data_IF_201742600219
#
_entry.id   IF_201742600219
#
_cell.length_a   1.000
_cell.length_b   1.000
_cell.length_c   1.000
_cell.angle_alpha   90.00
_cell.angle_beta   90.00
_cell.angle_gamma   90.00
#
_symmetry.space_group_name_H-M   'P 1'
#
loop_
_entity.id
_entity.type
_entity.pdbx_description
1 polymer ?
#
# COMPACT_ATOMS: atom_id res chain seq x y z
N UNK A 1 9.33 9.41 -18.50
CA UNK A 1 9.83 11.00 -18.17
C UNK A 1 10.24 11.64 -16.63
N UNK A 2 9.85 12.16 -15.62
CA UNK A 2 10.63 12.30 -14.53
C UNK A 2 11.60 11.22 -14.10
N UNK A 3 10.95 10.05 -14.32
CA UNK A 3 11.69 8.44 -13.76
C UNK A 3 12.71 9.06 -14.60
N UNK A 4 12.75 9.08 -16.29
CA UNK A 4 13.96 8.61 -17.05
C UNK A 4 15.09 9.64 -16.55
N UNK A 5 14.93 11.08 -15.99
CA UNK A 5 15.60 11.90 -15.78
C UNK A 5 16.12 11.77 -14.33
N UNK A 6 15.57 10.93 -13.18
CA UNK A 6 16.28 10.66 -12.35
C UNK A 6 16.55 8.97 -12.27
N UNK A 7 16.87 8.76 -13.11
CA UNK A 7 17.21 6.97 -13.82
C UNK A 7 16.74 6.37 -13.09
N UNK A 8 15.64 6.00 -12.76
CA UNK A 8 15.15 5.12 -12.17
C UNK A 8 14.21 4.70 -12.90
N UNK A 9 14.13 2.95 -12.49
CA UNK A 9 13.29 1.90 -13.10
C UNK A 9 11.65 2.46 -13.17
N UNK A 10 10.91 2.71 -13.89
CA UNK A 10 9.11 2.05 -13.88
C UNK A 10 9.36 0.93 -14.65
N UNK A 11 8.23 0.09 -13.95
CA UNK A 11 7.23 -1.06 -13.90
C UNK A 11 6.02 -0.87 -14.21
N UNK A 12 5.67 -1.19 -15.14
CA UNK A 12 3.69 -1.00 -15.09
C UNK A 12 3.41 -2.58 -14.71
N UNK A 13 2.32 -2.30 -13.39
CA UNK A 13 1.73 -3.66 -12.75
C UNK A 13 0.24 -3.77 -13.69
N UNK A 14 -0.38 -3.00 -13.41
CA UNK A 14 -1.56 -2.68 -14.22
C UNK A 14 -2.23 -1.44 -15.08
N UNK A 15 -3.07 -2.05 -15.72
CA UNK A 15 -3.44 -0.58 -17.01
C UNK A 15 -4.65 -1.22 -17.14
N UNK A 16 -5.21 -0.22 -17.20
CA UNK A 16 -7.32 0.03 -17.54
C UNK A 16 -7.09 0.94 -18.23
N UNK A 17 -7.45 0.80 -19.55
CA UNK A 17 -8.04 1.62 -20.66
C UNK A 17 -9.35 2.09 -21.05
N UNK A 18 -9.72 3.03 -21.61
CA UNK A 18 -10.64 3.13 -21.72
C UNK A 18 -10.96 2.80 -23.48
N UNK A 19 -12.19 2.74 -23.88
CA UNK A 19 -12.67 2.60 -25.24
C UNK A 19 -12.10 3.53 -25.93
N UNK A 20 -11.71 4.54 -25.82
CA UNK A 20 -11.44 5.86 -26.41
C UNK A 20 -9.77 6.03 -26.20
N UNK A 21 -9.29 5.00 -25.81
CA UNK A 21 -7.76 5.27 -26.07
C UNK A 21 -6.85 6.17 -24.77
N UNK A 22 -8.17 6.40 -23.81
CA UNK A 22 -7.27 7.21 -22.57
C UNK A 22 -7.14 5.85 -21.44
N UNK A 23 -6.20 6.63 -20.32
CA UNK A 23 -6.38 5.77 -19.17
C UNK A 23 -7.29 5.92 -18.22
N UNK A 24 -7.99 4.82 -17.81
CA UNK A 24 -9.04 4.61 -16.22
C UNK A 24 -8.26 4.80 -15.19
N UNK A 25 -7.38 4.11 -15.29
CA UNK A 25 -6.23 3.50 -13.77
C UNK A 25 -4.96 2.62 -13.98
N UNK A 26 -4.26 3.09 -13.44
CA UNK A 26 -2.61 3.03 -13.97
C UNK A 26 -2.20 2.41 -12.70
N UNK A 27 -1.59 0.91 -12.55
CA UNK A 27 -0.16 0.68 -11.08
C UNK A 27 0.71 0.63 -11.72
N UNK A 28 1.52 1.38 -11.14
CA UNK A 28 3.13 1.18 -11.36
C UNK A 28 3.95 1.13 -10.17
N UNK A 29 5.36 0.27 -10.16
CA UNK A 29 6.39 0.55 -9.53
C UNK A 29 7.59 1.34 -10.16
N UNK A 30 7.95 2.33 -9.04
CA UNK A 30 9.26 3.08 -9.16
C UNK A 30 10.39 2.62 -8.01
N UNK A 31 11.40 1.72 -9.13
CA UNK A 31 12.59 1.39 -8.33
C UNK A 31 14.17 2.52 -8.65
N UNK A 32 14.25 2.97 -7.53
CA UNK A 32 15.23 4.07 -7.76
C UNK A 32 15.54 4.54 -6.35
N UNK A 33 16.44 5.08 -5.67
CA UNK A 33 17.56 5.64 -4.66
C UNK A 33 16.27 7.46 -4.43
N UNK A 34 16.11 7.51 -3.75
CA UNK A 34 15.23 8.51 -3.25
C UNK A 34 14.23 8.75 -3.82
N UNK A 35 13.47 7.85 -4.87
CA UNK A 35 12.33 7.84 -5.33
C UNK A 35 11.06 7.85 -4.57
N UNK A 36 10.69 7.78 -3.52
CA UNK A 36 9.58 7.67 -2.57
C UNK A 36 9.71 9.43 -1.92
N UNK A 37 10.64 9.48 -1.46
CA UNK A 37 10.78 10.61 -0.50
C UNK A 37 10.57 11.76 -1.24
N UNK A 38 10.92 11.48 -2.89
CA UNK A 38 10.39 12.82 -3.72
C UNK A 38 9.13 12.75 -4.25
N UNK A 39 8.59 11.51 -4.72
CA UNK A 39 7.23 11.01 -5.22
C UNK A 39 5.80 11.30 -4.24
N UNK A 40 6.36 11.33 -2.62
CA UNK A 40 5.35 11.27 -1.73
C UNK A 40 4.41 12.34 -1.93
N UNK A 41 4.68 13.33 -2.34
CA UNK A 41 4.49 14.36 -2.59
C UNK A 41 2.91 14.52 -3.36
N UNK A 42 3.22 13.96 -4.10
CA UNK A 42 2.08 13.22 -5.66
C UNK A 42 1.21 13.45 -4.91
N UNK A 43 0.77 11.94 -4.28
CA UNK A 43 -0.11 11.65 -3.65
C UNK A 43 -1.23 12.93 -3.19
N UNK A 44 -2.71 12.18 -3.63
CA UNK A 44 -3.70 13.04 -3.63
C UNK A 44 -4.56 13.52 -4.42
N UNK A 45 -5.84 14.58 -4.80
CA UNK A 45 -6.49 14.62 -5.42
C UNK A 45 -5.91 15.58 -6.71
N UNK A 46 -5.42 15.41 -7.84
CA UNK A 46 -5.05 16.44 -8.61
C UNK A 46 -6.57 16.88 -9.89
N UNK A 47 -6.58 18.13 -9.75
CA UNK A 47 -7.33 18.82 -10.58
C UNK A 47 -7.28 19.60 -11.79
N UNK A 48 -7.85 19.29 -13.00
CA UNK A 48 -7.27 19.05 -14.27
C UNK A 48 -8.25 20.49 -14.84
N UNK A 49 -8.13 20.97 -15.77
CA UNK A 49 -8.97 22.28 -16.90
C UNK A 49 -8.50 22.12 -17.75
N UNK A 50 -9.12 21.61 -18.76
CA UNK A 50 -8.91 21.68 -19.69
C UNK A 50 -9.85 21.53 -20.92
N UNK A 51 -9.89 21.98 -22.33
CA UNK A 51 -10.82 21.27 -23.42
C UNK A 51 -11.18 20.39 -23.42
N UNK A 52 -11.77 19.23 -23.74
CA UNK A 52 -11.43 17.95 -24.13
C UNK A 52 -11.76 17.18 -25.39
N UNK A 53 -10.63 16.68 -26.23
CA UNK A 53 -11.35 16.78 -27.72
C UNK A 53 -12.60 16.43 -28.10
N UNK A 54 -13.69 16.04 -27.67
CA UNK A 54 -14.73 15.73 -27.82
C UNK A 54 -15.96 16.79 -27.15
N UNK A 55 -14.95 17.90 -27.22
CA UNK A 55 -15.81 19.12 -26.95
C UNK A 55 -15.84 20.04 -28.18
N UNK A 56 -16.68 19.99 -29.00
CA UNK A 56 -17.08 21.14 -29.83
C UNK A 56 -17.41 22.01 -29.48
N UNK A 57 -17.41 22.79 -28.50
CA UNK A 57 -18.13 24.29 -28.19
C UNK A 57 -16.86 24.92 -27.54
N UNK A 58 -15.66 24.29 -27.22
CA UNK A 58 -14.43 24.87 -26.77
C UNK A 58 -14.70 25.18 -25.16
N UNK A 59 -15.40 24.29 -24.43
CA UNK A 59 -15.72 24.71 -22.96
C UNK A 59 -14.98 24.17 -22.39
N UNK A 60 -14.21 25.05 -21.48
CA UNK A 60 -13.16 24.27 -20.40
C UNK A 60 -14.28 23.23 -19.41
N UNK A 61 -13.76 22.03 -19.14
CA UNK A 61 -13.80 21.02 -18.65
C UNK A 61 -12.86 20.88 -17.33
N UNK A 62 -13.38 20.49 -16.14
CA UNK A 62 -12.63 19.70 -14.80
C UNK A 62 -12.80 19.03 -14.45
N UNK A 63 -11.69 18.24 -14.41
CA UNK A 63 -11.69 16.51 -13.76
C UNK A 63 -10.75 16.86 -12.78
N UNK A 64 -10.43 15.72 -11.99
CA UNK A 64 -10.06 14.80 -10.82
C UNK A 64 -8.77 13.97 -11.66
N UNK A 65 -8.05 14.03 -10.43
CA UNK A 65 -7.48 12.01 -10.63
C UNK A 65 -6.81 12.27 -9.45
N UNK A 66 -6.60 10.35 -9.02
CA UNK A 66 -6.81 10.73 -7.56
C UNK A 66 -5.35 10.15 -7.68
N UNK A 67 -4.20 10.44 -7.04
CA UNK A 67 -2.80 9.53 -6.63
C UNK A 67 -2.52 8.87 -5.62
N UNK A 68 -2.49 7.87 -5.65
CA UNK A 68 -1.72 7.02 -3.67
C UNK A 68 -0.54 6.93 -4.81
N UNK A 69 0.56 7.04 -3.72
CA UNK A 69 1.83 6.40 -2.96
C UNK A 69 2.13 5.85 -2.15
N UNK A 70 2.85 4.90 -2.34
CA UNK A 70 2.58 4.16 -0.92
C UNK A 70 4.48 3.63 -1.38
N UNK A 71 5.06 3.15 -0.59
CA UNK A 71 6.50 2.63 -0.04
C UNK A 71 6.24 1.16 -0.66
N UNK A 72 7.06 0.15 -1.33
CA UNK A 72 7.26 -1.12 -1.51
C UNK A 72 7.39 -1.54 -0.21
N UNK A 73 6.95 -2.26 0.35
CA UNK A 73 6.88 -3.08 1.57
C UNK A 73 7.68 -4.22 1.43
N UNK A 74 8.44 -4.72 2.38
CA UNK A 74 9.30 -6.35 2.33
C UNK A 74 8.41 -7.15 2.07
N UNK A 75 8.36 -8.06 2.15
CA UNK A 75 7.70 -9.63 2.89
C UNK A 75 7.78 -10.40 4.09
N UNK A 76 6.49 -10.66 4.48
CA UNK A 76 6.50 -11.10 5.61
C UNK A 76 7.62 -11.86 6.34
N UNK A 77 7.92 -11.82 6.99
CA UNK A 77 8.77 -12.74 7.66
C UNK A 77 8.30 -13.45 9.02
N UNK A 78 8.08 -14.98 8.88
CA UNK A 78 7.49 -15.02 10.65
C UNK A 78 8.30 -15.66 11.45
N UNK A 79 9.05 -15.32 12.37
CA UNK A 79 9.53 -15.45 13.36
C UNK A 79 9.07 -16.18 14.65
N UNK A 80 8.64 -17.68 14.72
CA UNK A 80 7.68 -18.19 15.90
C UNK A 80 9.08 -18.16 17.16
N UNK A 81 9.20 -17.62 18.12
CA UNK A 81 9.94 -17.81 19.66
C UNK A 81 9.05 -18.89 20.40
N UNK A 82 9.91 -19.68 20.98
CA UNK A 82 9.29 -20.74 21.69
C UNK A 82 8.47 -20.56 23.05
N UNK A 83 9.23 -19.36 23.33
CA UNK A 83 8.89 -18.70 24.65
C UNK A 83 7.26 -18.43 24.63
N UNK A 84 7.23 -18.21 23.62
CA UNK A 84 5.70 -17.22 23.09
C UNK A 84 4.54 -18.70 23.05
N UNK A 85 5.26 -19.38 22.96
CA UNK A 85 4.17 -21.16 22.51
C UNK A 85 3.51 -21.47 24.06
N UNK A 86 2.32 -21.62 24.63
CA UNK A 86 1.41 -22.68 25.08
C UNK A 86 1.24 -23.90 24.12
N UNK A 87 1.68 -25.11 24.84
CA UNK A 87 1.73 -26.33 23.89
C UNK A 87 0.66 -27.20 25.36
N UNK A 88 -0.34 -27.64 24.75
CA UNK A 88 -1.16 -27.98 25.46
C UNK A 88 -1.24 -29.84 24.93
N UNK A 89 -1.06 -30.74 25.53
CA UNK A 89 -1.29 -32.75 25.34
C UNK A 89 -2.49 -32.70 25.62
N UNK A 90 -3.42 -33.42 25.03
CA UNK A 90 -4.86 -33.91 25.20
C UNK A 90 -5.09 -35.88 24.21
N UNK A 91 -6.31 -35.79 24.81
CA UNK A 91 -6.45 -37.29 24.29
C UNK A 91 -7.47 -36.63 22.94
N UNK A 92 -7.47 -37.59 22.19
CA UNK A 92 -7.52 -37.71 20.66
C UNK A 92 -9.31 -37.91 21.11
N UNK A 93 -10.38 -37.09 20.34
CA UNK A 93 -11.50 -37.53 20.38
C UNK A 93 -11.99 -38.42 18.97
N UNK A 94 -12.29 -39.20 18.61
CA UNK A 94 -12.99 -39.81 17.81
C UNK A 94 -13.16 -41.78 17.84
N UNK A 95 -14.00 -42.46 16.74
CA UNK A 95 -14.05 -43.41 16.74
C UNK A 95 -12.91 -44.18 17.10
N UNK A 96 -12.32 -44.70 17.41
CA UNK A 96 -10.94 -45.50 17.88
C UNK A 96 -10.82 -46.44 18.69
N UNK A 97 -9.87 -47.21 18.98
CA UNK A 97 -9.72 -48.23 19.60
C UNK A 97 -8.92 -47.80 20.85
N UNK A 98 -8.28 -49.21 21.67
CA UNK A 98 -7.69 -48.77 22.85
C UNK A 98 -6.86 -47.76 23.13
N UNK A 99 -6.07 -47.68 22.06
CA UNK A 99 -4.62 -46.59 21.45
C UNK A 99 -5.12 -45.00 22.09
N UNK A 100 -6.27 -44.59 21.53
CA UNK A 100 -7.19 -43.37 21.31
C UNK A 100 -7.31 -42.81 22.47
N UNK A 101 -7.88 -44.19 23.55
CA UNK A 101 -8.55 -43.81 24.62
C UNK A 101 -7.97 -43.56 26.00
N UNK A 102 -6.27 -44.32 25.74
CA UNK A 102 -5.53 -44.09 26.48
C UNK A 102 -4.04 -43.10 26.39
N UNK A 103 -4.39 -42.94 25.30
CA UNK A 103 -2.36 -42.10 24.89
C UNK A 103 -3.01 -40.62 24.64
N UNK A 104 -2.09 -39.46 25.07
CA UNK A 104 -2.33 -38.33 24.63
C UNK A 104 -1.76 -37.81 23.51
N UNK A 105 -1.72 -38.14 22.37
CA UNK A 105 -1.15 -37.69 20.98
C UNK A 105 -1.76 -36.96 20.63
N UNK A 106 -3.16 -36.17 20.71
CA UNK A 106 -3.68 -34.66 19.92
C UNK A 106 -2.57 -33.69 21.05
N UNK A 107 -2.32 -32.75 20.01
CA UNK A 107 -1.62 -31.54 20.56
C UNK A 107 -2.37 -30.29 20.14
N UNK A 108 -2.34 -29.11 21.07
CA UNK A 108 -2.82 -27.63 20.73
C UNK A 108 -1.93 -26.83 20.97
N UNK A 109 -1.61 -26.08 19.86
CA UNK A 109 -0.39 -24.91 20.43
C UNK A 109 -1.46 -23.56 20.72
N UNK A 110 -1.03 -23.07 21.85
CA UNK A 110 -1.77 -21.42 21.53
C UNK A 110 -0.24 -20.69 21.16
N UNK A 111 -0.38 -19.18 19.99
CA UNK A 111 0.78 -18.44 20.20
C UNK A 111 0.34 -17.05 21.42
N UNK A 112 0.98 -16.97 22.36
CA UNK A 112 0.31 -15.98 23.95
C UNK A 112 0.00 -14.57 23.16
N UNK A 113 1.10 -14.22 22.06
CA UNK A 113 0.57 -12.80 21.88
C UNK A 113 -0.26 -12.64 20.85
N UNK A 114 -0.79 -13.35 20.10
CA UNK A 114 -1.82 -12.74 19.09
C UNK A 114 -2.92 -13.84 19.63
N UNK A 115 -2.72 -15.12 20.49
CA UNK A 115 -4.20 -15.68 21.06
C UNK A 115 -4.43 -16.38 19.41
N UNK A 116 -3.63 -16.87 18.69
CA UNK A 116 -4.04 -17.91 17.67
C UNK A 116 -3.97 -19.23 18.25
N UNK A 117 -4.73 -20.31 18.26
CA UNK A 117 -4.80 -21.49 18.48
C UNK A 117 -5.10 -22.51 17.42
N UNK A 118 -4.11 -23.23 17.06
CA UNK A 118 -4.23 -24.72 16.50
C UNK A 118 -3.73 -25.79 17.07
N UNK A 119 -4.55 -26.83 16.08
CA UNK A 119 -5.02 -28.05 17.05
C UNK A 119 -4.38 -29.39 16.14
N UNK A 120 -4.00 -30.28 15.84
CA UNK A 120 -4.08 -31.65 15.53
C UNK A 120 -4.25 -32.69 16.41
N UNK A 121 -5.09 -33.66 15.84
CA UNK A 121 -5.15 -35.22 16.36
C UNK A 121 -5.36 -36.25 15.26
N UNK A 122 -4.72 -35.99 14.03
CA UNK A 122 -4.56 -36.90 13.20
C UNK A 122 -3.66 -37.76 12.61
N UNK A 123 -2.65 -37.42 13.57
CA UNK A 123 -1.64 -38.63 13.51
C UNK A 123 -1.75 -39.31 14.84
N UNK A 124 -0.72 -40.65 14.77
CA UNK A 124 -0.99 -41.50 16.17
C UNK A 124 0.19 -41.08 16.95
N UNK A 125 1.17 -40.30 16.59
CA UNK A 125 2.48 -39.61 17.02
C UNK A 125 2.23 -38.18 17.73
N UNK A 126 2.17 -38.03 18.74
CA UNK A 126 2.43 -36.69 19.75
C UNK A 126 3.28 -35.77 18.59
N UNK A 127 4.78 -36.62 18.49
CA UNK A 127 5.49 -35.42 17.60
C UNK A 127 5.10 -34.89 16.46
N UNK A 128 4.75 -35.95 15.34
CA UNK A 128 3.98 -35.23 14.42
C UNK A 128 2.68 -34.61 14.42
N UNK A 129 1.81 -34.80 15.38
CA UNK A 129 1.22 -33.32 15.69
C UNK A 129 1.61 -32.28 15.96
N UNK A 130 2.56 -32.36 16.74
CA UNK A 130 2.89 -30.83 17.57
C UNK A 130 3.91 -30.41 15.50
N UNK A 131 4.14 -31.11 15.16
CA UNK A 131 4.68 -30.54 14.08
C UNK A 131 4.10 -30.27 12.97
N UNK A 132 2.52 -30.60 12.98
CA UNK A 132 1.32 -30.22 11.71
C UNK A 132 0.95 -29.14 12.61
N UNK A 133 0.74 -28.68 14.07
CA UNK A 133 0.38 -27.91 14.68
C UNK A 133 1.37 -26.73 14.32
N UNK A 134 2.42 -26.70 14.18
CA UNK A 134 3.78 -26.04 14.03
C UNK A 134 3.22 -25.35 12.78
N UNK A 135 3.44 -26.13 11.94
CA UNK A 135 2.99 -25.46 10.47
C UNK A 135 1.77 -25.14 10.37
N UNK A 136 1.25 -25.34 10.57
CA UNK A 136 -0.57 -24.88 10.81
C UNK A 136 -0.61 -23.54 11.62
N UNK A 137 0.27 -23.39 12.59
CA UNK A 137 0.77 -21.94 13.23
C UNK A 137 1.20 -20.68 12.65
N UNK A 138 2.07 -21.58 11.61
CA UNK A 138 2.93 -20.26 11.02
C UNK A 138 2.45 -20.25 10.03
N UNK A 139 1.53 -20.69 8.84
CA UNK A 139 0.80 -20.22 8.25
C UNK A 139 -0.63 -19.62 8.57
N UNK A 140 -0.94 -19.87 9.66
CA UNK A 140 -2.15 -18.81 10.59
C UNK A 140 -1.37 -17.35 10.74
N UNK A 141 -0.46 -17.35 11.35
CA UNK A 141 0.59 -16.54 11.71
C UNK A 141 0.79 -15.38 10.13
N UNK A 142 1.51 -16.00 9.42
CA UNK A 142 1.58 -15.31 8.35
C UNK A 142 0.58 -14.70 7.34
N UNK A 143 -0.69 -15.70 7.45
CA UNK A 143 -1.85 -14.75 6.98
C UNK A 143 -2.40 -13.77 7.33
N UNK A 144 -2.03 -13.77 9.31
CA UNK A 144 -2.70 -12.38 10.07
C UNK A 144 -2.15 -11.65 9.52
N UNK A 145 -0.55 -11.21 9.75
CA UNK A 145 0.13 -10.40 9.09
C UNK A 145 0.60 -9.73 7.83
N UNK A 146 -0.07 -10.54 7.00
CA UNK A 146 -0.19 -10.01 5.63
C UNK A 146 -1.28 -9.18 5.77
N UNK A 147 -2.74 -9.61 6.09
CA UNK A 147 -3.66 -9.51 6.31
C UNK A 147 -3.57 -7.71 6.87
N UNK A 148 -2.78 -7.85 7.98
CA UNK A 148 -2.87 -6.77 8.83
C UNK A 148 -1.69 -5.42 7.66
N UNK A 149 -0.83 -5.85 7.40
CA UNK A 149 -0.42 -5.15 6.39
C UNK A 149 -0.80 -4.40 5.06
N UNK A 150 -1.60 -5.27 4.54
CA UNK A 150 -2.55 -5.24 3.12
C UNK A 150 -3.69 -4.04 3.86
N UNK A 151 -3.83 -4.11 5.43
CA UNK A 151 -5.44 -3.41 5.92
C UNK A 151 -4.54 -1.70 6.17
N UNK A 152 -3.58 -2.22 6.83
CA UNK A 152 -2.84 -0.31 6.85
C UNK A 152 -2.58 -0.02 5.14
N UNK A 153 -1.93 -0.13 4.29
CA UNK A 153 -1.69 0.23 3.01
C UNK A 153 -3.04 0.60 2.45
N UNK A 154 -3.94 -0.01 2.85
CA UNK A 154 -5.55 0.26 2.16
C UNK A 154 -5.95 1.02 2.99
N UNK A 155 -5.47 1.11 4.26
CA UNK A 155 -6.14 2.37 4.92
C UNK A 155 -5.38 4.02 4.55
N UNK A 156 -4.14 3.50 4.35
CA UNK A 156 -2.66 4.78 3.83
C UNK A 156 -3.30 5.36 2.37
N UNK A 157 -3.78 4.29 1.63
CA UNK A 157 -4.04 4.44 0.39
C UNK A 157 -5.37 4.98 0.00
N UNK A 158 -6.56 5.13 1.05
CA UNK A 158 -7.85 5.51 1.34
C UNK A 158 -7.62 7.14 1.81
N UNK A 159 -6.90 7.14 3.07
CA UNK A 159 -6.45 8.39 3.36
C UNK A 159 -5.77 9.49 2.65
N UNK A 160 -5.01 8.94 1.82
CA UNK A 160 -4.56 9.83 0.44
C UNK A 160 -5.27 10.30 -0.71
N UNK A 161 -6.35 9.25 -1.35
CA UNK A 161 -6.92 9.21 -1.93
C UNK A 161 -8.25 10.15 -1.61
N UNK A 162 -8.83 10.22 -0.13
CA UNK A 162 -9.83 11.32 0.33
C UNK A 162 -11.32 10.69 -0.57
N UNK A 163 -12.06 11.43 -0.82
CA UNK A 163 -13.29 11.42 -1.70
C UNK A 163 -12.83 11.45 -3.31
N UNK A 164 -12.13 11.72 -3.58
CA UNK A 164 -11.85 12.25 -5.05
C UNK A 164 -12.59 13.60 -5.32
N UNK A 165 -12.96 14.03 -4.24
CA UNK A 165 -13.89 15.48 -4.35
C UNK A 165 -12.86 16.50 -4.92
N UNK A 166 -13.42 17.73 -5.46
CA UNK A 166 -12.80 19.01 -6.62
C UNK A 166 -12.03 19.98 -5.41
N UNK A 167 -13.09 19.72 -4.41
CA UNK A 167 -12.97 20.70 -3.01
C UNK A 167 -11.55 19.98 -2.55
N UNK A 168 -11.55 18.97 -2.64
CA UNK A 168 -9.82 18.22 -1.67
C UNK A 168 -8.21 18.29 -2.21
N UNK A 169 -8.66 18.94 -3.85
CA UNK A 169 -7.23 19.27 -4.77
C UNK A 169 -5.95 19.72 -3.71
N UNK A 170 -5.05 18.89 -3.98
CA UNK A 170 -3.86 19.49 -3.64
C UNK A 170 -2.91 19.84 -4.49
N UNK A 171 -3.18 19.82 -5.93
CA UNK A 171 -2.41 20.76 -7.61
C UNK A 171 -3.57 20.91 -8.55
N UNK A 172 -3.42 22.07 -9.25
CA UNK A 172 -4.16 22.63 -10.47
C UNK A 172 -3.89 22.82 -11.84
N UNK A 173 -3.82 21.67 -12.35
CA UNK A 173 -2.97 21.78 -13.89
C UNK A 173 -4.38 23.00 -14.73
N UNK A 174 -3.89 23.79 -15.07
CA UNK A 174 -4.68 24.57 -16.02
C UNK A 174 -4.11 25.12 -17.18
N UNK A 175 -4.53 24.11 -18.41
CA UNK A 175 -3.85 24.09 -19.28
C UNK A 175 -4.10 25.50 -20.51
N UNK A 176 -5.67 25.96 -20.36
CA UNK A 176 -5.66 27.33 -21.47
C UNK A 176 -5.21 28.27 -20.45
N UNK A 177 -4.49 28.26 -19.19
CA UNK A 177 -3.72 29.21 -19.00
C UNK A 177 -2.26 29.05 -18.70
N UNK A 178 -2.01 27.59 -19.31
CA UNK A 178 -0.40 27.15 -19.11
C UNK A 178 0.25 26.90 -17.51
N UNK A 179 -0.31 26.97 -16.79
CA UNK A 179 0.06 27.01 -15.37
C UNK A 179 -0.80 26.27 -14.76
N UNK A 180 0.65 25.57 -13.70
CA UNK A 180 0.22 24.26 -12.59
C UNK A 180 0.58 24.94 -11.26
N UNK A 181 -0.30 24.78 -10.67
CA UNK A 181 -0.70 25.75 -8.98
C UNK A 181 -0.85 24.38 -7.79
N UNK A 182 0.72 24.31 -7.18
CA UNK A 182 0.05 23.94 -5.65
C UNK A 182 -0.31 24.14 -4.74
N UNK A 183 -1.52 23.70 -4.21
CA UNK A 183 -2.42 24.75 -3.31
C UNK A 183 -2.23 24.13 -2.00
N UNK A 184 -1.05 23.42 -1.34
CA UNK A 184 -0.54 23.60 -0.30
C UNK A 184 0.44 24.41 0.46
N UNK A 185 1.31 24.70 -0.94
CA UNK A 185 2.48 26.21 -0.51
C UNK A 185 2.40 27.13 -0.98
N UNK A 186 0.80 27.18 -1.87
CA UNK A 186 0.39 28.40 -3.31
C UNK A 186 1.23 28.70 -4.29
N UNK A 187 2.43 27.78 -4.45
CA UNK A 187 3.37 28.02 -6.05
C UNK A 187 2.93 27.67 -6.66
N UNK A 188 2.93 28.53 -7.73
CA UNK A 188 2.40 28.48 -9.03
C UNK A 188 3.97 28.35 -10.22
N UNK A 189 3.72 27.35 -10.96
CA UNK A 189 4.86 27.44 -12.57
C UNK A 189 4.18 27.88 -13.38
N UNK A 190 4.30 28.54 -14.64
CA UNK A 190 3.72 29.13 -15.76
C UNK A 190 3.99 28.17 -16.83
N UNK A 191 4.95 27.56 -16.56
CA UNK A 191 5.49 26.15 -18.07
C UNK A 191 4.37 24.72 -17.61
N UNK A 192 3.39 24.80 -17.88
CA UNK A 192 2.41 23.59 -17.40
C UNK A 192 3.50 22.55 -18.55
N UNK A 193 3.51 22.71 -19.87
CA UNK A 193 3.92 21.32 -20.64
C UNK A 193 5.24 20.96 -20.15
N UNK A 194 5.87 21.91 -20.42
CA UNK A 194 7.43 21.33 -19.23
C UNK A 194 7.11 20.58 -18.03
N UNK A 195 6.36 20.80 -16.85
CA UNK A 195 6.21 20.39 -15.81
C UNK A 195 5.21 18.80 -16.49
N UNK A 196 4.16 18.72 -16.67
CA UNK A 196 4.29 17.27 -17.54
C UNK A 196 4.97 16.71 -18.11
N UNK A 197 6.09 17.19 -18.44
CA UNK A 197 6.99 16.21 -19.35
C UNK A 197 8.11 16.02 -18.40
N UNK A 198 8.14 15.88 -16.98
CA UNK A 198 8.97 15.63 -16.48
C UNK A 198 9.44 16.54 -15.20
N UNK A 199 9.54 18.10 -15.87
CA UNK A 199 10.53 18.93 -14.99
C UNK A 199 9.72 19.70 -13.82
N UNK A 200 9.89 18.73 -12.74
CA UNK A 200 9.19 18.97 -11.56
C UNK A 200 9.80 19.16 -10.20
N UNK A 201 11.03 19.62 -10.54
CA UNK A 201 12.15 19.52 -9.78
C UNK A 201 11.90 20.90 -8.71
N UNK A 202 11.71 21.89 -9.28
CA UNK A 202 11.33 23.06 -8.34
C UNK A 202 10.43 23.19 -7.53
N UNK A 203 8.96 22.43 -7.84
CA UNK A 203 7.87 21.94 -7.55
C UNK A 203 8.10 20.88 -6.27
N UNK A 204 8.90 20.13 -6.07
CA UNK A 204 9.33 19.21 -5.18
C UNK A 204 10.40 19.55 -4.53
N UNK A 205 11.04 20.32 -4.57
CA UNK A 205 12.30 21.17 -3.91
C UNK A 205 11.26 22.32 -3.09
N UNK A 206 10.38 22.95 -3.52
CA UNK A 206 9.69 23.77 -2.66
C UNK A 206 8.68 22.69 -1.46
N UNK A 207 8.22 22.05 -1.74
CA UNK A 207 7.30 21.20 -0.63
C UNK A 207 7.91 20.40 0.13
N UNK A 208 9.12 19.98 -0.40
CA UNK A 208 10.30 19.12 0.51
C UNK A 208 10.77 20.32 1.98
N UNK A 209 11.18 21.81 1.09
CA UNK A 209 11.35 22.79 2.06
C UNK A 209 9.95 23.37 3.28
N UNK A 210 9.27 23.40 2.58
CA UNK A 210 7.79 23.28 3.47
C UNK A 210 8.00 22.40 4.22
N UNK A 211 7.85 20.67 3.91
CA UNK A 211 7.77 19.73 4.89
C UNK A 211 8.79 19.78 5.67
N UNK A 212 10.16 20.04 5.42
CA UNK A 212 11.51 19.84 6.39
C UNK A 212 10.72 21.38 7.88
N UNK A 213 10.14 22.51 7.32
CA UNK A 213 9.84 24.06 7.71
C UNK A 213 8.74 23.24 8.91
N UNK A 214 7.59 22.33 8.59
CA UNK A 214 6.88 21.70 9.34
C UNK A 214 7.52 21.23 10.39
N UNK A 215 8.28 20.06 10.39
CA UNK A 215 8.86 18.69 11.08
C UNK A 215 9.81 20.17 12.14
N UNK A 216 10.52 20.83 11.86
CA UNK A 216 10.89 21.78 12.97
C UNK A 216 9.69 22.07 13.82
N UNK A 217 9.24 22.57 13.14
CA UNK A 217 8.21 23.16 14.19
C UNK A 217 7.06 22.67 14.84
N UNK A 218 7.36 21.01 14.52
CA UNK A 218 6.27 20.19 15.31
C UNK A 218 7.07 19.25 16.51
N UNK A 219 8.74 19.75 16.30
CA UNK A 219 9.79 19.40 17.38
C UNK A 219 10.08 17.86 16.61
N UNK A 220 10.28 17.84 15.73
CA UNK A 220 10.61 15.89 15.43
C UNK A 220 12.41 16.39 14.56
#
# INVERSE_FOLDING_TARGET
MYADLNRWQVEVLDINETELGGIKEVSFAIKGKGAYSKLKFESGVHRVQRVPETEASGRIHTSTVTVAVLPEVDEVEVEIVQSDLKIDTYRASGAGGQHVNKTESAVRITHIPTGIIVASQSERSQIQNRESCMKMLRAKLYEAMQEKQNQELANTRKLQVGSGARSEKIRTYNFPQGRVTDHRINFTMYQLETFVNGNMDSMIEALQAFDRAERLQAGE
#
